data_IF_798183621677
#
_entry.id   IF_798183621677
#
_cell.length_a   1.000
_cell.length_b   1.000
_cell.length_c   1.000
_cell.angle_alpha   90.00
_cell.angle_beta   90.00
_cell.angle_gamma   90.00
#
_symmetry.space_group_name_H-M   'P 1'
#
loop_
_entity.id
_entity.type
_entity.pdbx_description
1 polymer ?
#
# COMPACT_ATOMS: atom_id res chain seq x y z
N UNK A 1 11.24 -11.48 12.36
CA UNK A 1 10.95 -11.43 10.89
C UNK A 1 9.14 -12.58 11.11
N UNK A 2 8.69 -12.69 9.98
CA UNK A 2 7.64 -13.30 9.63
C UNK A 2 8.03 -14.76 9.25
N UNK A 3 7.49 -15.78 10.03
CA UNK A 3 7.60 -17.13 9.16
C UNK A 3 6.83 -17.66 8.18
N UNK A 4 5.61 -17.60 8.35
CA UNK A 4 4.44 -17.47 7.41
C UNK A 4 3.83 -16.42 6.56
N UNK A 5 4.35 -15.46 5.22
CA UNK A 5 3.35 -14.64 4.88
C UNK A 5 2.19 -15.49 4.47
N UNK A 6 1.09 -14.90 4.64
CA UNK A 6 -0.63 -15.28 3.89
C UNK A 6 -0.86 -13.93 2.82
N UNK A 7 -0.60 -13.97 1.89
CA UNK A 7 -1.34 -12.99 0.78
C UNK A 7 -3.39 -13.55 0.40
N UNK A 8 -3.81 -12.25 1.34
CA UNK A 8 -5.30 -12.34 0.86
C UNK A 8 -5.35 -11.27 -0.12
N UNK A 9 -6.32 -12.09 -1.77
CA UNK A 9 -6.31 -10.95 -2.76
C UNK A 9 -7.85 -11.48 -3.26
N UNK A 10 -8.50 -10.23 -3.41
CA UNK A 10 -9.83 -10.16 -3.93
C UNK A 10 -9.72 -9.99 -5.31
N UNK A 11 -10.72 -10.78 -5.88
CA UNK A 11 -10.09 -11.13 -7.58
C UNK A 11 -11.26 -11.60 -8.37
N UNK A 12 -12.04 -11.42 -9.07
CA UNK A 12 -12.92 -11.91 -10.01
C UNK A 12 -12.03 -12.54 -11.47
N UNK A 13 -11.45 -12.01 -11.38
CA UNK A 13 -10.58 -11.91 -12.61
C UNK A 13 -9.37 -13.48 -12.62
N UNK A 14 -9.77 -14.78 -13.14
CA UNK A 14 -8.86 -15.90 -13.18
C UNK A 14 -7.17 -15.58 -14.09
N UNK A 15 -7.05 -14.76 -14.98
CA UNK A 15 -6.01 -14.36 -15.45
C UNK A 15 -4.91 -13.23 -14.84
N UNK A 16 -5.35 -12.30 -14.22
CA UNK A 16 -5.14 -11.40 -13.07
C UNK A 16 -4.46 -12.13 -11.86
N UNK A 17 -5.55 -12.95 -10.91
CA UNK A 17 -5.14 -13.92 -10.10
C UNK A 17 -3.56 -14.71 -10.43
N UNK A 18 -3.87 -15.45 -11.44
CA UNK A 18 -2.87 -16.59 -11.76
C UNK A 18 -1.45 -15.55 -12.26
N UNK A 19 -1.44 -14.38 -12.57
CA UNK A 19 -0.29 -13.59 -13.05
C UNK A 19 0.19 -13.00 -11.89
N UNK A 20 -0.57 -12.76 -10.72
CA UNK A 20 0.00 -12.37 -9.46
C UNK A 20 0.59 -13.60 -8.41
N UNK A 21 -0.25 -14.46 -8.87
CA UNK A 21 0.20 -15.44 -8.02
C UNK A 21 1.45 -16.12 -8.52
N UNK A 22 1.61 -15.94 -9.79
CA UNK A 22 3.05 -16.47 -10.43
C UNK A 22 4.35 -15.30 -9.84
N UNK A 23 3.40 -13.84 -9.63
CA UNK A 23 4.71 -13.42 -9.32
C UNK A 23 4.91 -13.83 -7.90
N UNK A 24 4.15 -13.77 -7.04
CA UNK A 24 4.13 -14.48 -5.37
C UNK A 24 5.19 -15.00 -5.29
N UNK A 25 4.90 -16.35 -6.10
CA UNK A 25 5.69 -17.46 -5.83
C UNK A 25 6.98 -17.01 -6.54
N UNK A 26 7.31 -16.43 -7.14
CA UNK A 26 8.63 -16.34 -7.70
C UNK A 26 9.56 -14.65 -6.55
N UNK A 27 8.53 -14.30 -6.18
CA UNK A 27 9.69 -13.35 -4.94
C UNK A 27 9.57 -13.79 -3.61
N UNK A 28 9.16 -14.63 -3.53
CA UNK A 28 8.49 -15.36 -1.90
C UNK A 28 9.24 -16.55 -2.36
N UNK A 29 10.34 -16.72 -3.19
CA UNK A 29 10.84 -18.45 -3.55
C UNK A 29 11.85 -18.90 -2.03
N UNK A 30 11.68 -19.55 -1.15
CA UNK A 30 12.49 -19.75 -0.03
C UNK A 30 11.71 -19.33 0.99
N UNK A 31 11.14 -18.33 0.88
CA UNK A 31 10.01 -18.10 1.97
C UNK A 31 8.57 -18.55 1.98
N UNK A 32 8.20 -18.95 3.49
CA UNK A 32 6.46 -19.95 3.17
C UNK A 32 6.10 -18.62 3.17
N UNK A 33 5.08 -19.10 2.36
CA UNK A 33 3.80 -18.22 2.07
C UNK A 33 2.75 -19.45 1.32
N UNK A 34 1.36 -18.52 1.24
CA UNK A 34 -0.05 -19.21 0.67
C UNK A 34 -0.39 -18.26 0.55
N UNK A 35 -1.64 -17.80 -0.72
CA UNK A 35 -1.89 -17.41 -1.31
C UNK A 35 -3.54 -17.93 -1.28
N UNK A 36 -4.43 -16.53 -0.87
CA UNK A 36 -5.92 -16.88 -0.41
C UNK A 36 -7.01 -16.07 -1.75
N UNK A 37 -7.46 -16.32 -2.39
CA UNK A 37 -8.38 -16.12 -3.10
C UNK A 37 -9.51 -15.68 -2.42
N UNK A 38 -10.17 -14.70 -3.13
CA UNK A 38 -11.67 -14.05 -2.89
C UNK A 38 -12.79 -13.89 -3.83
N UNK A 39 -12.93 -14.92 -4.59
CA UNK A 39 -13.58 -14.44 -5.98
C UNK A 39 -14.87 -13.89 -5.96
N UNK A 40 -15.24 -13.75 -5.04
CA UNK A 40 -17.03 -13.44 -4.65
C UNK A 40 -16.97 -12.02 -3.62
N UNK A 41 -16.03 -11.60 -3.23
CA UNK A 41 -16.40 -10.55 -2.57
C UNK A 41 -17.33 -9.45 -2.63
N UNK A 42 -17.93 -9.72 -1.66
CA UNK A 42 -19.29 -8.31 -1.89
C UNK A 42 -17.98 -6.74 -1.76
N UNK A 43 -17.22 -6.62 -1.14
CA UNK A 43 -16.66 -5.51 -0.90
C UNK A 43 -15.18 -5.68 -0.81
N UNK A 44 -14.32 -4.92 -0.66
CA UNK A 44 -12.82 -4.95 -0.43
C UNK A 44 -12.83 -5.82 1.57
N UNK A 45 -13.41 -4.53 2.13
CA UNK A 45 -13.88 -4.88 3.73
C UNK A 45 -14.17 -6.31 3.84
N UNK A 46 -14.93 -7.00 3.45
CA UNK A 46 -15.89 -8.50 3.46
C UNK A 46 -14.85 -9.72 2.64
N UNK A 47 -14.49 -9.60 1.69
CA UNK A 47 -13.50 -9.81 1.06
C UNK A 47 -11.89 -10.36 1.66
N UNK A 48 -11.84 -8.94 2.46
CA UNK A 48 -10.40 -9.00 3.20
C UNK A 48 -10.48 -10.05 4.60
N UNK A 49 -11.74 -9.37 5.76
CA UNK A 49 -11.97 -10.15 6.54
C UNK A 49 -12.06 -11.34 6.70
N UNK A 50 -12.55 -12.02 5.29
CA UNK A 50 -13.47 -13.24 5.02
C UNK A 50 -12.00 -13.94 4.62
N UNK A 51 -10.63 -13.66 3.79
CA UNK A 51 -9.30 -13.89 3.80
C UNK A 51 -8.67 -14.03 5.01
N UNK A 52 -8.60 -13.29 5.69
CA UNK A 52 -8.19 -13.14 6.78
C UNK A 52 -8.14 -14.26 7.66
N UNK A 53 -9.61 -14.67 8.22
CA UNK A 53 -10.22 -16.03 8.98
C UNK A 53 -9.80 -16.93 8.37
N UNK A 54 -9.29 -17.60 7.07
CA UNK A 54 -8.44 -18.51 6.45
C UNK A 54 -7.26 -18.44 6.22
N UNK A 55 -6.34 -17.14 6.57
CA UNK A 55 -5.19 -17.03 6.83
C UNK A 55 -4.54 -17.73 8.23
N UNK A 56 -3.12 -18.11 8.24
CA UNK A 56 -2.63 -18.99 8.95
C UNK A 56 -1.18 -17.88 9.29
N UNK A 57 -0.79 -17.24 8.20
CA UNK A 57 0.52 -16.23 8.22
C UNK A 57 0.40 -15.86 9.55
N UNK A 58 2.15 -15.48 9.78
CA UNK A 58 1.94 -14.72 10.88
C UNK A 58 2.33 -13.23 10.68
N UNK A 59 2.48 -13.08 8.92
CA UNK A 59 2.36 -12.09 8.50
C UNK A 59 1.45 -12.12 7.22
N UNK A 60 0.11 -10.91 7.58
CA UNK A 60 -1.03 -11.01 6.47
C UNK A 60 -0.66 -9.97 5.13
N UNK A 61 -1.23 -10.04 3.83
CA UNK A 61 -0.69 -9.37 2.75
C UNK A 61 -1.93 -8.89 2.48
N UNK A 62 -2.65 -7.80 2.25
CA UNK A 62 -4.01 -7.95 1.54
C UNK A 62 -3.34 -6.57 0.17
N UNK A 63 -3.82 -7.35 -1.00
CA UNK A 63 -3.14 -6.65 -2.33
C UNK A 63 -3.99 -6.58 -3.41
N UNK A 64 -4.36 -5.97 -3.92
CA UNK A 64 -4.95 -5.51 -5.55
C UNK A 64 -3.98 -6.90 -6.24
N UNK A 65 -4.86 -7.45 -7.32
CA UNK A 65 -5.14 -8.47 -8.39
C UNK A 65 -4.35 -8.13 -9.04
N UNK A 66 -3.70 -6.86 -10.12
CA UNK A 66 -3.63 -6.02 -10.53
C UNK A 66 -2.36 -5.10 -11.06
N UNK A 67 -1.49 -6.14 -9.50
CA UNK A 67 0.42 -5.59 -9.17
C UNK A 67 1.22 -6.22 -9.49
N UNK A 68 1.76 -6.20 -10.01
CA UNK A 68 3.24 -7.29 -9.72
C UNK A 68 4.53 -6.44 -9.04
N UNK A 69 5.36 -7.17 -8.15
CA UNK A 69 6.40 -7.04 -7.40
C UNK A 69 7.94 -6.97 -8.69
N UNK A 70 8.41 -6.30 -8.29
CA UNK A 70 9.72 -6.20 -9.24
C UNK A 70 10.91 -6.64 -8.46
N UNK A 71 10.93 -5.99 -7.46
CA UNK A 71 11.98 -6.14 -6.66
C UNK A 71 12.42 -7.86 -6.36
N UNK A 72 13.56 -8.30 -7.24
CA UNK A 72 13.92 -9.65 -7.02
C UNK A 72 14.31 -10.37 -5.20
N UNK A 73 14.27 -9.26 -4.21
CA UNK A 73 14.52 -9.51 -3.11
C UNK A 73 13.60 -9.08 -1.97
N UNK A 74 12.03 -9.12 -2.75
CA UNK A 74 10.58 -8.19 -2.06
C UNK A 74 10.50 -8.91 -0.62
N UNK A 75 10.29 -10.46 -0.62
CA UNK A 75 10.19 -11.34 0.31
C UNK A 75 11.05 -10.61 1.68
N UNK A 76 12.48 -10.81 1.35
CA UNK A 76 13.49 -10.47 2.73
C UNK A 76 13.44 -9.00 3.15
N UNK A 77 13.11 -8.11 1.79
CA UNK A 77 13.10 -6.84 2.12
C UNK A 77 11.96 -6.82 3.40
N UNK A 78 10.54 -7.04 2.74
CA UNK A 78 9.48 -7.22 3.58
C UNK A 78 9.88 -7.36 5.06
N UNK A 79 9.82 -9.08 5.19
CA UNK A 79 10.30 -9.61 6.26
C UNK A 79 10.78 -8.21 7.22
N UNK A 80 12.15 -8.02 6.64
CA UNK A 80 12.86 -6.61 7.68
C UNK A 80 11.82 -5.81 8.14
N UNK A 81 11.04 -5.26 6.57
CA UNK A 81 10.49 -3.89 7.37
C UNK A 81 9.75 -4.44 7.96
N UNK A 82 9.01 -5.82 8.33
CA UNK A 82 7.77 -6.20 9.24
C UNK A 82 8.20 -5.93 10.54
N UNK A 83 9.75 -6.13 10.72
CA UNK A 83 10.31 -6.16 12.24
C UNK A 83 9.99 -5.38 13.21
N UNK A 84 9.71 -4.09 13.10
CA UNK A 84 9.39 -2.81 13.83
C UNK A 84 7.80 -2.57 13.54
N UNK A 85 7.16 -1.75 12.51
CA UNK A 85 5.88 -1.66 11.95
C UNK A 85 5.23 -2.72 12.51
N UNK A 86 3.58 -2.45 12.81
CA UNK A 86 2.71 -3.01 12.59
C UNK A 86 2.00 -3.44 11.27
N UNK A 87 2.47 -1.93 10.30
CA UNK A 87 1.69 -2.12 9.50
C UNK A 87 2.82 -1.60 8.29
N UNK A 88 2.95 -2.46 7.02
CA UNK A 88 3.71 -1.80 5.97
C UNK A 88 2.54 -1.59 4.59
N UNK A 89 3.34 -0.28 3.74
CA UNK A 89 2.29 -0.16 2.89
C UNK A 89 3.39 0.41 1.96
N UNK A 90 3.18 0.46 0.77
CA UNK A 90 4.04 1.10 -0.52
C UNK A 90 3.54 2.52 -0.99
N UNK A 91 2.76 3.25 -0.64
CA UNK A 91 2.27 4.03 -0.54
C UNK A 91 1.91 5.13 0.59
N UNK A 92 1.79 5.98 1.22
CA UNK A 92 0.69 6.86 2.60
C UNK A 92 1.13 7.98 3.31
N UNK A 93 0.78 8.10 4.08
CA UNK A 93 0.93 9.90 4.47
C UNK A 93 1.61 9.59 6.17
N UNK A 94 2.39 10.64 6.36
CA UNK A 94 2.59 11.17 7.64
C UNK A 94 1.21 11.90 8.32
N UNK A 95 0.46 12.60 7.64
CA UNK A 95 -0.46 13.36 8.00
C UNK A 95 -2.16 13.01 7.19
N UNK A 96 -2.92 12.93 7.59
CA UNK A 96 -4.45 12.90 7.43
C UNK A 96 -4.93 14.00 7.27
N UNK A 97 -5.69 14.55 6.35
CA UNK A 97 -6.36 15.36 5.92
C UNK A 97 -7.43 15.73 5.74
N UNK A 98 -8.18 14.61 5.10
CA UNK A 98 -9.51 14.33 4.33
C UNK A 98 -9.60 12.42 3.40
N UNK A 99 -10.43 12.53 2.68
CA UNK A 99 -10.65 11.02 2.34
C UNK A 99 -9.55 10.03 1.16
N UNK A 100 -8.75 10.55 1.23
CA UNK A 100 -7.71 10.12 0.55
C UNK A 100 -6.25 10.97 1.37
N UNK A 101 -4.85 9.50 0.59
CA UNK A 101 -3.67 9.47 1.31
C UNK A 101 -2.96 10.81 0.73
N UNK A 102 -3.74 11.07 -0.54
CA UNK A 102 -2.82 11.94 -1.12
C UNK A 102 -2.98 13.41 -1.09
N UNK A 103 -4.02 13.76 -0.32
CA UNK A 103 -5.09 15.16 -0.10
C UNK A 103 -4.28 15.40 1.14
N UNK A 104 -2.84 14.93 1.77
CA UNK A 104 -1.84 15.43 2.59
C UNK A 104 -1.02 15.89 1.62
N UNK A 105 -0.41 15.86 0.76
CA UNK A 105 0.08 16.93 0.00
C UNK A 105 1.60 16.77 0.73
N UNK A 106 2.23 17.64 -0.25
CA UNK A 106 4.06 17.45 0.16
C UNK A 106 3.72 18.44 1.82
N UNK A 107 4.81 17.93 2.44
CA UNK A 107 5.93 17.34 2.64
C UNK A 107 5.43 15.58 3.27
N UNK A 108 3.55 15.65 3.48
CA UNK A 108 3.40 14.34 4.04
C UNK A 108 3.22 13.24 3.57
N UNK A 109 3.05 13.37 2.15
CA UNK A 109 2.98 11.98 1.21
C UNK A 109 4.40 11.28 0.85
N UNK A 110 4.22 10.16 1.08
CA UNK A 110 5.07 9.63 1.15
C UNK A 110 4.88 7.79 0.28
N UNK A 111 5.97 7.56 -0.76
CA UNK A 111 6.01 5.79 -1.39
C UNK A 111 5.84 6.23 -3.00
N UNK A 112 6.23 4.92 -3.48
CA UNK A 112 6.14 4.80 -4.77
C UNK A 112 5.25 3.86 -5.46
N UNK A 113 4.80 4.27 -6.85
CA UNK A 113 3.88 3.16 -7.25
C UNK A 113 4.02 3.54 -8.92
N UNK A 114 4.11 2.31 -9.30
CA UNK A 114 4.65 2.56 -10.68
C UNK A 114 3.38 1.75 -11.48
N UNK A 115 2.92 2.74 -12.59
CA UNK A 115 1.78 2.35 -13.29
C UNK A 115 1.85 1.89 -14.58
N UNK A 116 1.21 0.28 -15.17
CA UNK A 116 1.84 -0.12 -16.42
C UNK A 116 0.53 -0.41 -17.07
N UNK A 117 -0.37 -0.23 -17.31
CA UNK A 117 -1.81 -0.82 -17.78
C UNK A 117 -1.56 -1.43 -19.17
N UNK A 118 -2.30 -2.46 -19.58
CA UNK A 118 -2.07 -3.51 -20.43
C UNK A 118 -2.33 -2.57 -21.98
N UNK A 119 -1.24 -3.10 -22.52
CA UNK A 119 -0.95 -1.91 -23.61
C UNK A 119 0.01 -0.72 -23.96
N UNK A 120 0.44 -0.36 -22.67
CA UNK A 120 1.17 0.41 -22.31
C UNK A 120 2.69 0.50 -22.88
N UNK A 121 2.73 1.50 -23.79
CA UNK A 121 4.60 1.54 -24.31
C UNK A 121 5.66 1.32 -23.07
N UNK A 122 5.41 2.72 -21.72
CA UNK A 122 5.73 2.73 -20.85
C UNK A 122 5.85 2.72 -19.79
N UNK A 123 6.58 1.88 -18.66
CA UNK A 123 5.92 2.36 -17.20
C UNK A 123 6.41 3.68 -16.77
N UNK A 124 5.06 3.97 -16.38
CA UNK A 124 5.29 5.72 -15.58
C UNK A 124 5.26 5.49 -14.30
N UNK A 125 6.70 5.19 -13.73
CA UNK A 125 7.16 5.95 -12.39
C UNK A 125 6.74 6.95 -11.67
N UNK A 126 5.88 6.65 -10.73
CA UNK A 126 5.22 8.15 -9.80
C UNK A 126 6.22 7.92 -8.34
N UNK A 127 7.26 8.92 -8.01
CA UNK A 127 7.36 9.03 -6.64
C UNK A 127 7.02 10.11 -6.08
N UNK A 128 6.18 9.76 -4.90
CA UNK A 128 5.47 10.79 -4.03
C UNK A 128 6.35 11.56 -2.91
N UNK A 129 7.94 10.88 -2.42
CA UNK A 129 8.67 10.92 -1.82
C UNK A 129 10.21 10.72 -2.17
N UNK A 130 11.17 11.26 -2.01
CA UNK A 130 12.77 10.71 -1.86
C UNK A 130 13.65 10.19 -0.92
N UNK A 131 12.21 9.84 -0.17
CA UNK A 131 12.63 9.33 1.24
C UNK A 131 13.52 8.22 0.95
N UNK A 132 14.22 7.60 2.42
CA UNK A 132 14.71 6.18 3.05
C UNK A 132 13.91 4.88 2.37
N UNK A 133 14.48 3.56 2.81
CA UNK A 133 13.95 2.89 2.04
C UNK A 133 12.41 2.33 2.64
N UNK A 134 12.89 2.78 4.04
CA UNK A 134 11.49 2.62 4.97
C UNK A 134 10.75 4.05 5.59
N UNK A 135 9.90 4.39 5.60
CA UNK A 135 9.22 5.77 6.28
C UNK A 135 8.43 5.24 7.53
N UNK A 136 8.95 5.49 8.33
CA UNK A 136 7.92 5.35 9.85
C UNK A 136 6.81 6.94 10.05
N UNK A 137 5.97 6.56 10.87
CA UNK A 137 5.36 7.69 11.67
C UNK A 137 4.29 7.93 10.65
N UNK A 138 3.54 7.03 9.61
CA UNK A 138 2.85 7.09 8.96
C UNK A 138 1.70 6.86 9.53
N UNK A 139 0.70 7.89 9.06
CA UNK A 139 -0.81 7.73 9.95
C UNK A 139 -1.52 7.18 8.87
N UNK A 140 -1.66 7.02 7.79
CA UNK A 140 -2.42 6.30 6.77
C UNK A 140 -1.47 5.35 5.58
N UNK A 141 -2.31 4.43 5.16
CA UNK A 141 -1.34 3.73 3.99
C UNK A 141 -2.70 3.87 2.44
N UNK A 142 -2.33 3.68 1.40
CA UNK A 142 -2.75 3.29 0.26
C UNK A 142 -3.16 1.56 0.01
N UNK A 143 -4.23 1.36 -0.33
CA UNK A 143 -4.67 -0.16 -0.03
C UNK A 143 -4.02 -0.96 -1.41
N UNK A 144 -3.43 -0.45 -2.40
CA UNK A 144 -2.52 -0.90 -3.03
C UNK A 144 -1.93 -2.13 -2.89
N UNK A 145 -0.85 -2.04 -1.53
CA UNK A 145 -0.13 -3.56 -1.24
C UNK A 145 -0.02 -3.12 0.66
N UNK A 146 -0.79 -3.90 1.11
CA UNK A 146 -0.43 -3.58 2.75
C UNK A 146 -0.31 -4.70 3.31
N UNK A 147 1.01 -4.99 3.96
CA UNK A 147 1.29 -6.07 4.62
C UNK A 147 1.17 -6.06 6.01
N UNK A 148 0.92 -6.66 7.22
CA UNK A 148 0.54 -6.41 8.71
C UNK A 148 1.08 -7.84 9.52
N UNK A 149 1.11 -7.10 10.90
CA UNK A 149 1.32 -8.73 11.79
C UNK A 149 -0.31 -8.99 12.22
N UNK A 150 0.13 -10.69 11.84
CA UNK A 150 -1.40 -11.27 12.21
C UNK A 150 -2.51 -10.47 13.24
N UNK A 151 -1.35 -9.92 14.49
CA UNK A 151 -2.30 -9.59 15.45
C UNK A 151 -2.59 -8.33 15.66
N UNK A 152 -2.19 -7.62 14.83
CA UNK A 152 -2.15 -6.29 14.85
C UNK A 152 -3.44 -6.08 13.69
N UNK A 153 -3.43 -6.83 12.87
CA UNK A 153 -4.96 -7.14 11.52
C UNK A 153 -5.78 -7.86 12.63
N UNK A 154 -5.23 -8.50 13.33
CA UNK A 154 -6.71 -9.21 14.21
C UNK A 154 -7.37 -7.98 15.48
N UNK A 155 -6.87 -7.08 15.55
CA UNK A 155 -6.92 -6.15 16.46
C UNK A 155 -7.74 -5.24 15.88
N UNK A 156 -7.26 -5.20 14.45
CA UNK A 156 -8.11 -3.83 13.43
C UNK A 156 -8.81 -4.44 12.35
N UNK A 157 -9.77 -5.33 12.42
CA UNK A 157 -10.16 -5.59 11.20
C UNK A 157 -11.09 -4.70 10.63
N UNK A 158 -10.97 -4.72 9.30
CA UNK A 158 -12.05 -3.94 8.56
C UNK A 158 -13.52 -3.30 8.21
N UNK A 159 -13.83 -2.43 8.25
CA UNK A 159 -15.11 -1.99 9.00
C UNK A 159 -16.08 -2.19 7.60
N UNK A 160 -16.51 -3.26 7.26
CA UNK A 160 -17.37 -3.98 6.46
C UNK A 160 -19.21 -3.15 6.67
N UNK A 161 -19.23 -2.87 7.24
CA UNK A 161 -20.76 -2.18 7.50
C UNK A 161 -20.79 -0.56 7.17
N UNK A 162 -19.84 -0.18 7.50
CA UNK A 162 -19.15 1.44 7.07
C UNK A 162 -18.86 1.52 5.36
N UNK A 163 -17.96 0.80 4.87
CA UNK A 163 -17.56 0.58 3.43
C UNK A 163 -17.64 -0.73 3.22
N UNK A 164 -18.92 -0.69 2.79
CA UNK A 164 -19.91 -2.30 1.82
C UNK A 164 -19.30 -2.04 0.47
N UNK A 165 -18.26 -1.35 0.05
CA UNK A 165 -17.78 -1.65 -1.64
C UNK A 165 -16.83 -1.41 -1.40
N UNK A 166 -15.68 -0.48 -2.65
CA UNK A 166 -14.36 -0.58 -3.00
C UNK A 166 -13.51 0.48 -3.03
N UNK A 167 -13.83 1.11 -1.91
CA UNK A 167 -13.12 2.72 -2.03
C UNK A 167 -13.25 2.43 -0.13
N UNK A 168 -12.21 3.61 0.14
CA UNK A 168 -11.78 4.11 1.06
C UNK A 168 -11.13 3.17 2.75
N UNK A 169 -12.02 1.64 2.34
CA UNK A 169 -11.23 0.60 3.05
C UNK A 169 -9.91 0.83 3.96
N UNK A 170 -8.98 1.47 2.94
CA UNK A 170 -7.67 0.94 3.10
C UNK A 170 -7.15 2.33 4.26
N UNK A 171 -7.72 3.53 3.68
CA UNK A 171 -7.82 4.63 4.54
C UNK A 171 -8.73 4.68 5.61
N UNK A 172 -9.45 3.81 6.04
CA UNK A 172 -10.26 3.46 7.28
C UNK A 172 -9.48 2.85 8.19
N UNK A 173 -8.97 1.16 7.61
CA UNK A 173 -8.32 0.60 8.37
C UNK A 173 -7.09 0.99 8.84
N UNK A 174 -6.37 1.84 8.17
CA UNK A 174 -4.90 2.17 8.79
C UNK A 174 -4.86 3.68 9.52
N UNK A 175 -6.20 4.70 9.40
CA UNK A 175 -6.27 5.24 10.14
C UNK A 175 -6.89 5.50 11.64
N UNK A 176 -7.62 3.67 11.87
CA UNK A 176 -8.15 3.37 12.85
C UNK A 176 -7.02 3.16 13.73
N UNK A 177 -6.18 2.17 12.54
CA UNK A 177 -4.94 1.32 12.65
C UNK A 177 -3.63 2.78 13.87
N UNK A 178 -3.60 3.76 13.58
CA UNK A 178 -2.72 4.71 13.61
C UNK A 178 -2.94 5.28 14.87
N UNK A 179 -4.46 5.43 14.85
CA UNK A 179 -5.46 5.89 16.16
C UNK A 179 -4.81 4.91 17.75
N UNK A 180 -5.06 4.11 17.08
CA UNK A 180 -5.01 2.40 18.14
C UNK A 180 -3.79 2.32 18.32
N UNK A 181 -2.90 3.43 18.27
CA UNK A 181 -1.29 3.18 18.21
C UNK A 181 -0.57 2.24 17.61
N UNK A 182 -0.85 1.83 16.74
CA UNK A 182 0.05 0.68 15.48
C UNK A 182 0.94 1.54 15.05
N UNK A 183 1.87 1.12 15.01
CA UNK A 183 3.18 1.58 13.89
C UNK A 183 2.94 1.29 12.68
N UNK A 184 2.65 2.58 11.70
CA UNK A 184 2.42 2.32 10.39
C UNK A 184 3.78 2.66 9.53
N UNK A 185 4.16 2.36 8.23
CA UNK A 185 5.44 2.58 7.34
C UNK A 185 5.04 2.20 6.16
N UNK A 186 5.79 3.17 5.49
CA UNK A 186 5.65 3.23 4.05
C UNK A 186 7.19 2.68 3.67
N UNK A 187 7.08 1.56 2.65
CA UNK A 187 8.43 1.22 2.20
C UNK A 187 8.36 1.42 0.72
N UNK A 188 9.69 2.08 0.46
CA UNK A 188 9.86 2.53 -0.89
C UNK A 188 10.70 1.88 -1.61
N UNK A 189 10.90 0.55 -1.29
CA UNK A 189 11.86 -0.35 -1.85
C UNK A 189 11.44 -1.92 -2.35
N UNK A 190 10.56 -2.06 -2.55
CA UNK A 190 9.64 -3.27 -2.79
C UNK A 190 9.56 -3.18 -4.67
N UNK A 191 8.95 -2.28 -5.11
CA UNK A 191 8.91 -1.67 -6.75
C UNK A 191 8.03 -2.52 -6.94
N UNK A 192 6.33 -1.81 -6.66
CA UNK A 192 5.42 -2.16 -7.17
C UNK A 192 4.84 -1.26 -8.27
N UNK A 193 4.83 -2.62 -9.58
CA UNK A 193 3.86 -2.14 -10.58
C UNK A 193 2.16 -1.74 -10.29
N UNK A 194 1.12 -1.25 -10.77
CA UNK A 194 -0.02 -1.37 -10.44
C UNK A 194 -0.47 -0.90 -11.79
N UNK A 195 -1.32 -1.54 -12.76
CA UNK A 195 -1.75 -1.67 -14.04
C UNK A 195 -3.15 -0.66 -13.91
N UNK A 196 -3.95 -0.75 -12.83
CA UNK A 196 -4.75 0.56 -12.92
C UNK A 196 -4.26 1.57 -12.07
N UNK A 197 -5.36 2.62 -12.44
CA UNK A 197 -5.29 4.10 -11.57
C UNK A 197 -6.47 3.83 -10.84
N UNK A 198 -6.52 4.43 -9.55
CA UNK A 198 -7.67 4.76 -9.16
C UNK A 198 -8.92 5.58 -9.49
N UNK A 199 -10.30 5.50 -9.34
CA UNK A 199 -11.32 5.76 -10.23
C UNK A 199 -11.65 6.82 -8.53
N UNK A 200 -11.77 8.06 -9.11
CA UNK A 200 -12.34 8.44 -8.17
C UNK A 200 -14.03 9.79 -7.98
N UNK A 201 -14.76 8.87 -8.84
CA UNK A 201 -16.33 8.98 -9.40
C UNK A 201 -16.78 8.97 -8.33
N UNK A 202 -18.54 9.25 -8.84
CA UNK A 202 -19.17 9.46 -8.30
C UNK A 202 -19.49 8.30 -6.70
N UNK A 203 -18.70 7.10 -7.28
CA UNK A 203 -18.88 5.86 -6.10
C UNK A 203 -18.05 6.59 -4.58
N UNK A 204 -16.66 6.49 -5.43
CA UNK A 204 -15.92 7.03 -4.20
C UNK A 204 -16.16 8.31 -3.19
N UNK A 205 -17.04 9.24 -4.35
CA UNK A 205 -17.43 10.45 -3.47
C UNK A 205 -18.02 10.04 -2.62
N UNK A 206 -19.34 9.22 -2.60
CA UNK A 206 -20.22 8.60 -1.57
C UNK A 206 -19.39 8.07 -1.05
N UNK A 207 -18.12 7.40 -0.70
CA UNK A 207 -17.80 6.58 0.39
C UNK A 207 -16.64 7.43 0.89
N UNK A 208 -16.44 8.57 0.67
CA UNK A 208 -15.68 9.55 1.04
C UNK A 208 -16.30 10.57 2.08
N UNK A 209 -17.58 10.97 1.60
CA UNK A 209 -19.06 11.35 2.62
C UNK A 209 -18.98 10.42 3.82
N UNK A 210 -19.05 9.19 3.49
CA UNK A 210 -19.29 8.18 4.66
C UNK A 210 -17.80 8.65 5.73
N UNK A 211 -16.49 8.32 4.89
CA UNK A 211 -15.39 8.78 6.10
C UNK A 211 -15.27 10.17 6.18
N UNK A 212 -15.51 11.07 6.55
CA UNK A 212 -16.03 12.37 6.70
C UNK A 212 -17.08 12.36 7.77
N UNK A 213 -17.81 11.52 7.66
CA UNK A 213 -19.11 11.37 8.59
C UNK A 213 -18.66 10.71 9.80
N UNK A 214 -17.50 9.68 9.42
CA UNK A 214 -16.84 8.94 10.63
C UNK A 214 -16.03 9.36 11.50
N UNK A 215 -14.75 10.13 10.46
CA UNK A 215 -13.94 10.73 11.03
C UNK A 215 -14.04 12.81 10.59
N UNK A 216 -15.14 13.38 11.34
CA UNK A 216 -15.18 14.97 10.84
C UNK A 216 -14.23 15.94 11.57
N UNK A 217 -12.80 15.26 12.27
CA UNK A 217 -11.57 15.78 11.99
C UNK A 217 -11.30 16.12 10.66
N UNK A 218 -11.46 15.25 10.03
CA UNK A 218 -10.37 14.94 8.54
C UNK A 218 -11.27 15.68 7.83
N UNK A 219 -11.80 16.71 7.66
CA UNK A 219 -13.07 17.48 6.87
C UNK A 219 -11.76 18.76 6.49
N UNK A 220 -10.67 18.81 6.24
CA UNK A 220 -9.66 19.57 5.38
C UNK A 220 -9.56 19.50 4.02
N UNK A 221 -9.26 20.84 3.84
CA UNK A 221 -9.33 21.00 1.80
C UNK A 221 -8.01 20.19 1.62
N UNK A 222 -8.46 19.56 0.63
CA UNK A 222 -6.75 19.06 -0.08
C UNK A 222 -5.73 19.96 -0.50
N UNK A 223 -4.43 18.99 0.08
CA UNK A 223 -3.48 19.60 -0.12
C UNK A 223 -2.71 19.68 -1.60
N UNK A 224 -1.77 20.22 -1.77
CA UNK A 224 -0.81 20.17 -3.61
C UNK A 224 -0.08 18.87 -3.63
N UNK A 225 -0.57 18.04 -3.67
CA UNK A 225 0.10 16.48 -4.07
C UNK A 225 1.85 17.16 -4.82
N UNK A 226 2.51 16.65 -4.82
CA UNK A 226 4.03 16.97 -5.88
C UNK A 226 4.64 15.38 -5.81
N UNK A 227 4.44 15.13 -7.15
CA UNK A 227 5.04 14.23 -7.39
C UNK A 227 5.83 13.99 -8.43
N UNK A 228 7.12 13.28 -8.60
CA UNK A 228 8.15 13.04 -9.20
C UNK A 228 8.05 11.85 -10.00
N UNK A 229 7.52 11.91 -11.37
CA UNK A 229 7.54 11.15 -12.66
C UNK A 229 8.54 10.92 -13.35
N UNK A 230 8.73 9.77 -13.76
CA UNK A 230 9.18 9.59 -15.08
C UNK A 230 8.99 8.85 -15.74
N UNK A 231 8.76 8.32 -17.35
CA UNK A 231 8.31 7.08 -18.15
C UNK A 231 9.74 6.62 -18.63
N UNK A 232 9.94 5.16 -18.23
CA UNK A 232 11.07 4.14 -18.65
C UNK A 232 10.15 2.70 -19.57
N UNK A 233 10.78 1.93 -20.18
CA UNK A 233 10.37 1.66 -21.20
C UNK A 233 10.39 -0.13 -20.78
N UNK A 234 11.41 0.01 -19.39
CA UNK A 234 11.67 -1.57 -19.20
C UNK A 234 11.25 -1.58 -17.26
N UNK A 235 10.46 -2.82 -17.01
CA UNK A 235 10.67 -3.00 -15.68
C UNK A 235 12.47 -3.03 -14.84
N UNK A 236 13.24 -3.60 -15.82
CA UNK A 236 14.20 -3.35 -14.82
C UNK A 236 14.37 -1.63 -14.60
N UNK A 237 14.40 -0.62 -15.71
CA UNK A 237 14.71 0.83 -15.58
C UNK A 237 13.28 1.40 -14.77
N UNK A 238 12.30 0.82 -14.47
CA UNK A 238 11.79 1.28 -13.43
C UNK A 238 12.82 1.09 -11.55
N UNK A 239 13.09 -0.58 -11.89
CA UNK A 239 14.59 -0.49 -10.69
C UNK A 239 16.05 0.70 -10.73
N UNK A 240 16.15 0.73 -12.18
CA UNK A 240 17.15 1.51 -11.83
C UNK A 240 16.94 2.95 -11.63
N UNK A 241 15.84 3.23 -11.75
CA UNK A 241 15.11 4.59 -11.58
C UNK A 241 14.84 4.92 -10.11
N UNK A 242 14.50 3.82 -9.69
CA UNK A 242 13.87 3.85 -8.02
C UNK A 242 15.67 3.83 -7.48
N UNK A 243 16.56 2.59 -7.70
CA UNK A 243 18.15 3.03 -6.89
C UNK A 243 18.55 4.51 -6.93
N UNK A 244 18.40 5.10 -8.53
CA UNK A 244 19.02 6.48 -8.24
C UNK A 244 18.57 7.40 -7.83
N UNK A 245 17.22 7.58 -7.94
CA UNK A 245 16.34 8.22 -6.72
C UNK A 245 16.56 8.54 -5.34
N UNK A 246 16.85 7.21 -4.87
CA UNK A 246 17.59 6.97 -3.40
C UNK A 246 18.48 7.51 -3.15
N UNK A 247 19.74 7.20 -4.18
CA UNK A 247 20.80 7.56 -4.29
C UNK A 247 20.91 8.99 -3.89
N UNK A 248 20.26 9.58 -4.68
CA UNK A 248 19.93 11.41 -5.00
C UNK A 248 19.57 11.82 -3.58
N UNK A 249 18.65 11.14 -2.75
CA UNK A 249 18.09 11.44 -1.81
C UNK A 249 18.68 11.45 -0.39
N UNK A 250 19.83 10.38 -0.30
CA UNK A 250 20.78 10.25 0.41
C UNK A 250 21.70 11.19 -0.02
N UNK A 251 22.29 11.18 -1.06
CA UNK A 251 22.82 12.94 -1.28
C UNK A 251 22.76 13.87 -0.90
N UNK A 252 21.86 14.45 -1.05
CA UNK A 252 21.09 15.39 -0.65
C UNK A 252 21.37 16.04 1.15
N UNK A 253 21.42 15.22 1.71
CA UNK A 253 21.40 14.65 3.20
C UNK A 253 20.44 15.21 3.76
N UNK A 254 19.08 15.27 3.28
CA UNK A 254 17.57 15.88 3.34
C UNK A 254 17.52 14.56 5.48
N UNK A 255 17.90 15.39 6.02
CA UNK A 255 17.70 15.54 7.42
C UNK A 255 16.30 15.41 7.49
N UNK A 256 15.24 14.65 7.91
CA UNK A 256 14.04 15.07 7.99
C UNK A 256 13.80 16.10 9.61
N UNK A 257 13.20 17.17 9.05
CA UNK A 257 13.23 18.13 10.10
C UNK A 257 12.67 17.83 11.56
N UNK A 258 13.67 17.36 12.53
CA UNK A 258 13.00 17.39 14.12
C UNK A 258 12.21 17.89 14.30
N UNK A 259 11.02 17.43 14.92
CA UNK A 259 10.16 17.95 15.65
C UNK A 259 10.61 18.83 16.73
N UNK A 260 10.73 20.21 16.54
CA UNK A 260 10.44 20.97 17.54
C UNK A 260 9.34 20.72 18.18
N UNK A 261 9.66 20.82 19.90
CA UNK A 261 8.79 20.21 20.85
C UNK A 261 7.20 21.31 20.72
#
# INVERSE_FOLDING_TARGET
PPSLFSFVVCSIDEEKFAALSRTIATRFAGMPHEVIRIPDAASLCEGYNRGFARSRGDAVVYCHDDIDLLAPDAAPRLARHLTHPDFVGVAGATRVTGPAVFWAGHPWLHGWVTYHAPGDADYEVTAMSLDAPLVTEVAALDGVFVACRRDAAAAVPYDEATFDGFHLYDLDVSYRAHRAGFRLAVACDLGIVHESKGDFGAEWSRYAARFRTKFPELSAAQGSPHFYAARVPTAADVLATQRRLAEIAAGQGRRIPARTP
#
